data_IF_784282294599
#
_entry.id   IF_784282294599
#
_cell.length_a   1.000
_cell.length_b   1.000
_cell.length_c   1.000
_cell.angle_alpha   90.00
_cell.angle_beta   90.00
_cell.angle_gamma   90.00
#
_symmetry.space_group_name_H-M   'P 1'
#
loop_
_entity.id
_entity.type
_entity.pdbx_description
1 polymer ?
#
# COMPACT_ATOMS: atom_id res chain seq x y z
N UNK A 1 13.11 31.59 -9.19
CA UNK A 1 12.19 32.21 -10.22
C UNK A 1 11.46 30.70 -10.46
N UNK A 2 12.19 29.47 -9.98
CA UNK A 2 10.56 28.30 -10.01
C UNK A 2 9.41 28.08 -9.16
N UNK A 3 9.89 29.21 -7.96
CA UNK A 3 8.96 29.06 -6.78
C UNK A 3 7.37 29.41 -7.21
N UNK A 4 7.36 30.58 -8.41
CA UNK A 4 6.38 31.56 -8.79
C UNK A 4 5.43 30.58 -9.93
N UNK A 5 6.57 29.59 -10.89
CA UNK A 5 5.44 28.51 -11.37
C UNK A 5 5.18 27.83 -11.25
N UNK A 6 5.77 27.23 -10.16
CA UNK A 6 4.71 26.16 -9.76
C UNK A 6 3.22 26.41 -8.84
N UNK A 7 3.29 27.86 -8.42
CA UNK A 7 1.86 28.42 -7.44
C UNK A 7 1.36 28.77 -9.05
N UNK A 8 1.58 29.21 -9.66
CA UNK A 8 0.96 29.81 -10.67
C UNK A 8 0.04 28.26 -11.15
N UNK A 9 1.11 27.39 -11.86
CA UNK A 9 0.56 26.09 -12.26
C UNK A 9 -0.72 25.41 -11.52
N UNK A 10 -0.36 25.48 -9.96
CA UNK A 10 -1.64 25.28 -9.08
C UNK A 10 -2.86 25.88 -9.08
N UNK A 11 -2.70 27.60 -9.40
CA UNK A 11 -4.05 28.26 -9.60
C UNK A 11 -4.76 27.90 -10.96
N UNK A 12 -3.98 27.44 -11.65
CA UNK A 12 -4.95 27.80 -13.05
C UNK A 12 -4.45 25.81 -13.53
N UNK A 13 -5.30 24.88 -12.34
CA UNK A 13 -5.47 23.30 -12.13
C UNK A 13 -4.34 22.71 -12.74
N UNK A 14 -3.05 23.26 -13.55
CA UNK A 14 -1.86 22.20 -14.10
C UNK A 14 -1.32 21.64 -13.53
N UNK A 15 -1.21 21.89 -12.17
CA UNK A 15 -1.10 20.92 -11.37
C UNK A 15 -1.88 20.39 -10.67
N UNK A 16 -2.71 18.87 -10.83
CA UNK A 16 -3.27 18.37 -10.08
C UNK A 16 -2.53 18.03 -8.80
N UNK A 17 -3.29 18.32 -7.48
CA UNK A 17 -2.59 17.49 -6.13
C UNK A 17 -2.55 16.20 -6.01
N UNK A 18 -1.83 15.27 -6.22
CA UNK A 18 -1.29 14.35 -6.24
C UNK A 18 -2.05 13.40 -4.50
N UNK A 19 -3.05 12.98 -4.84
CA UNK A 19 -3.66 11.99 -3.53
C UNK A 19 -2.61 11.13 -2.85
N UNK A 20 -1.88 11.23 -1.93
CA UNK A 20 -0.94 10.22 -1.98
C UNK A 20 -1.55 9.42 -0.41
N UNK A 21 -2.52 10.20 -0.26
CA UNK A 21 -3.23 9.52 0.82
C UNK A 21 -3.64 7.83 0.92
N UNK A 22 -4.02 6.63 2.08
CA UNK A 22 -3.79 5.17 1.60
C UNK A 22 -5.05 4.95 2.36
N UNK A 23 -6.22 4.71 1.81
CA UNK A 23 -7.05 3.87 2.21
C UNK A 23 -6.92 1.81 2.92
N UNK A 24 -6.55 1.28 3.91
CA UNK A 24 -6.73 -0.01 4.20
C UNK A 24 -7.56 -0.42 4.43
N UNK A 25 -8.51 -1.51 3.26
CA UNK A 25 -9.51 -2.88 4.11
C UNK A 25 -8.61 -3.66 4.92
N UNK A 26 -8.98 -3.86 6.13
CA UNK A 26 -8.52 -4.62 7.08
C UNK A 26 -7.95 -4.43 8.35
N UNK A 27 -7.66 -4.06 9.18
CA UNK A 27 -7.28 -2.99 10.47
C UNK A 27 -6.10 -4.32 11.05
N UNK A 28 -5.66 -4.83 10.35
CA UNK A 28 -4.89 -6.35 10.85
C UNK A 28 -3.50 -5.92 11.27
N UNK A 29 -2.67 -6.63 12.00
CA UNK A 29 -1.13 -6.06 12.27
C UNK A 29 -0.38 -5.68 11.36
N UNK A 30 -0.44 -6.28 9.62
CA UNK A 30 0.25 -6.00 8.79
C UNK A 30 -0.15 -4.38 8.01
N UNK A 31 -1.68 -4.07 8.33
CA UNK A 31 -2.10 -2.88 8.20
C UNK A 31 -1.66 -2.11 8.52
N UNK A 32 -1.82 -2.60 10.33
CA UNK A 32 -1.28 -1.58 11.48
C UNK A 32 0.53 -1.13 11.45
N UNK A 33 0.79 -1.80 10.89
CA UNK A 33 2.39 -1.80 10.77
C UNK A 33 2.39 -0.50 9.47
N UNK A 34 2.39 -1.20 8.27
CA UNK A 34 1.67 -0.12 7.08
C UNK A 34 1.28 1.71 7.59
N UNK A 35 0.22 1.32 8.27
CA UNK A 35 -0.51 2.55 8.33
C UNK A 35 1.02 3.46 9.63
N UNK A 36 0.98 3.19 10.47
CA UNK A 36 2.45 3.45 11.50
C UNK A 36 3.11 4.65 10.50
N UNK A 37 3.82 3.19 9.66
CA UNK A 37 4.57 3.73 8.27
C UNK A 37 4.53 5.09 7.74
N UNK A 38 3.21 5.10 6.89
CA UNK A 38 2.84 5.89 6.58
C UNK A 38 2.93 7.51 7.44
N UNK A 39 1.70 7.13 9.00
CA UNK A 39 1.58 8.83 9.21
C UNK A 39 3.59 9.30 9.92
N UNK A 40 4.26 8.26 10.27
CA UNK A 40 5.65 8.79 10.56
C UNK A 40 6.45 9.50 9.16
N UNK A 41 5.62 9.19 7.92
CA UNK A 41 5.50 10.35 7.24
C UNK A 41 5.04 10.93 6.18
N UNK A 42 3.70 11.50 7.50
CA UNK A 42 2.91 12.76 7.55
C UNK A 42 1.79 12.13 5.82
N UNK A 43 1.88 11.14 5.29
CA UNK A 43 0.62 10.42 4.73
C UNK A 43 -0.61 9.68 5.01
N UNK A 44 -1.66 10.76 4.61
CA UNK A 44 -3.08 10.54 5.11
C UNK A 44 -3.01 9.35 5.16
N UNK A 45 -3.53 8.34 6.10
CA UNK A 45 -4.27 7.37 6.05
C UNK A 45 -5.56 6.74 6.72
N UNK A 46 -6.45 5.74 6.35
CA UNK A 46 -7.51 5.51 6.85
C UNK A 46 -8.01 4.18 7.16
N UNK A 47 -7.75 3.36 8.04
CA UNK A 47 -8.34 1.64 7.61
C UNK A 47 -9.64 1.62 8.11
N UNK A 48 -10.22 0.57 7.29
CA UNK A 48 -11.63 -0.09 7.66
C UNK A 48 -12.10 -1.62 7.72
N UNK A 49 -12.13 -1.64 8.84
CA UNK A 49 -12.66 -3.28 9.28
C UNK A 49 -14.07 -2.72 10.22
N UNK A 50 -14.16 -4.18 10.50
CA UNK A 50 -15.48 -4.65 11.18
C UNK A 50 -14.65 -5.39 12.44
N UNK A 51 -14.08 -5.74 12.62
CA UNK A 51 -13.77 -6.46 13.77
C UNK A 51 -13.34 -5.58 14.48
N UNK A 52 -14.10 -5.26 15.97
CA UNK A 52 -13.61 -4.62 17.33
C UNK A 52 -12.00 -4.95 17.78
N UNK A 53 -11.87 -6.18 17.71
CA UNK A 53 -10.69 -6.18 18.21
C UNK A 53 -9.61 -5.69 17.26
N UNK A 54 -9.63 -5.81 15.84
CA UNK A 54 -9.02 -5.37 15.24
C UNK A 54 -9.24 -3.60 14.65
N UNK A 55 -10.17 -3.15 15.73
CA UNK A 55 -10.11 -1.69 15.49
C UNK A 55 -9.62 -1.39 16.93
N UNK A 56 -10.06 -1.97 17.88
CA UNK A 56 -9.70 -1.76 19.16
C UNK A 56 -7.70 -1.56 18.76
N UNK A 57 -7.02 -2.40 18.60
CA UNK A 57 -5.71 -2.16 18.40
C UNK A 57 -5.19 -1.26 17.60
N UNK A 58 -5.83 -1.05 16.71
CA UNK A 58 -5.80 0.31 15.72
C UNK A 58 -5.74 1.61 16.58
N UNK A 59 -6.82 1.74 17.59
CA UNK A 59 -7.26 2.85 18.21
C UNK A 59 -5.98 2.97 19.20
N UNK A 60 -5.75 1.49 19.78
CA UNK A 60 -4.57 1.80 21.23
C UNK A 60 -3.20 2.55 20.57
N UNK A 61 -3.10 2.12 19.20
CA UNK A 61 -1.58 3.19 18.43
C UNK A 61 -2.15 4.51 17.77
N UNK A 62 -3.34 5.29 18.02
CA UNK A 62 -3.76 6.61 17.51
C UNK A 62 -3.86 6.55 16.39
N UNK A 63 -3.94 5.06 15.27
CA UNK A 63 -4.47 5.28 13.97
C UNK A 63 -6.06 5.60 13.57
N UNK A 64 -6.39 6.25 12.16
CA UNK A 64 -7.43 6.24 11.59
C UNK A 64 -8.10 5.21 11.52
N UNK A 65 -9.44 4.83 12.18
CA UNK A 65 -10.01 3.61 12.24
C UNK A 65 -11.35 3.94 11.96
N UNK A 66 -12.09 3.09 10.42
CA UNK A 66 -13.71 3.54 10.77
C UNK A 66 -14.24 1.75 10.63
N UNK A 67 -14.93 1.76 11.44
CA UNK A 67 -16.15 1.02 11.96
C UNK A 67 -17.07 0.55 10.79
N UNK A 68 -16.61 -0.11 9.90
CA UNK A 68 -17.57 -0.48 8.82
C UNK A 68 -17.73 -1.44 7.41
N UNK A 69 -18.80 -2.08 7.07
CA UNK A 69 -18.76 -2.88 6.02
C UNK A 69 -18.31 -2.71 4.66
N UNK A 70 -17.40 -2.88 4.07
CA UNK A 70 -17.00 -2.75 2.65
C UNK A 70 -17.97 -3.50 1.91
N UNK A 71 -18.68 -4.02 2.47
CA UNK A 71 -19.32 -5.41 1.24
C UNK A 71 -20.49 -4.99 0.86
N UNK A 72 -21.10 -3.31 2.70
CA UNK A 72 -22.42 -3.18 2.54
C UNK A 72 -22.66 -1.80 1.10
N UNK A 73 -23.70 -1.47 0.72
CA UNK A 73 -24.19 -0.96 -0.71
C UNK A 73 -24.09 0.84 -0.02
N UNK A 74 -24.00 1.16 1.31
CA UNK A 74 -23.86 2.17 2.11
C UNK A 74 -22.81 3.18 1.14
N UNK A 75 -23.14 4.17 0.52
CA UNK A 75 -21.69 4.86 -0.15
C UNK A 75 -20.98 6.10 0.64
N UNK A 76 -21.66 6.39 1.94
CA UNK A 76 -21.37 6.94 3.14
C UNK A 76 -19.91 7.15 3.56
N UNK A 77 -18.84 6.33 2.34
CA UNK A 77 -17.38 7.03 2.57
C UNK A 77 -17.25 8.20 1.74
N UNK A 78 -16.47 9.31 2.18
CA UNK A 78 -15.58 10.27 1.37
C UNK A 78 -14.28 10.29 1.72
N UNK A 79 -13.70 9.90 0.59
CA UNK A 79 -12.51 10.15 0.50
C UNK A 79 -11.71 11.71 -0.34
N UNK A 80 -10.70 12.40 0.70
CA UNK A 80 -10.79 13.41 0.18
C UNK A 80 -9.16 13.90 -0.45
N UNK A 81 -8.62 12.83 0.49
CA UNK A 81 -6.93 13.09 0.49
C UNK A 81 -6.27 11.69 0.09
N UNK A 82 -7.23 10.30 0.01
CA UNK A 82 -6.85 9.18 -0.60
C UNK A 82 -6.72 9.16 -1.88
N UNK A 83 -5.34 8.50 -2.55
CA UNK A 83 -5.22 7.77 -3.70
C UNK A 83 -5.28 7.14 -4.15
N UNK A 84 -5.07 5.92 -2.50
CA UNK A 84 -4.57 4.78 -2.81
C UNK A 84 -5.30 3.78 -2.38
N UNK A 85 -5.64 2.87 -2.51
CA UNK A 85 -6.74 1.37 -1.78
C UNK A 85 -5.88 0.51 -1.29
N UNK A 86 -5.74 -0.08 -0.51
CA UNK A 86 -5.41 -1.92 0.06
C UNK A 86 -6.12 -2.51 0.45
N UNK A 87 -6.36 -3.19 -0.28
CA UNK A 87 -6.91 -4.71 0.29
C UNK A 87 -6.46 -5.52 1.23
N UNK A 88 -5.98 -5.88 2.12
CA UNK A 88 -5.23 -6.23 3.23
C UNK A 88 -6.31 -7.42 3.96
N UNK A 89 -7.01 -7.89 4.06
CA UNK A 89 -7.83 -8.82 4.61
C UNK A 89 -7.86 -10.33 4.78
N UNK A 90 -8.04 -11.14 5.47
CA UNK A 90 -7.75 -12.51 5.47
C UNK A 90 -8.43 -13.49 4.32
N UNK A 91 -9.58 -12.53 4.00
CA UNK A 91 -10.46 -13.31 3.14
C UNK A 91 -9.95 -12.51 1.70
N UNK A 92 -10.32 -13.66 0.12
CA UNK A 92 -10.08 -13.52 -0.76
C UNK A 92 -10.94 -12.48 -1.53
N UNK A 93 -12.03 -12.68 -1.10
CA UNK A 93 -13.47 -12.15 -1.61
C UNK A 93 -13.76 -10.82 -1.47
N UNK A 94 -13.35 -10.90 -0.32
CA UNK A 94 -13.77 -9.00 0.71
C UNK A 94 -12.85 -8.60 0.00
N UNK A 95 -11.60 -8.66 -0.36
CA UNK A 95 -9.96 -8.00 -0.93
C UNK A 95 -10.52 -7.59 -2.31
N UNK A 96 -11.19 -8.69 -3.09
CA UNK A 96 -11.64 -8.56 -5.01
C UNK A 96 -12.47 -7.77 -4.99
N UNK A 97 -13.50 -7.53 -3.76
CA UNK A 97 -14.76 -7.02 -3.99
C UNK A 97 -14.32 -5.63 -3.59
N UNK A 98 -13.64 -5.49 -2.41
CA UNK A 98 -13.11 -4.13 -2.48
C UNK A 98 -12.14 -3.08 -3.16
N UNK A 99 -11.65 -3.97 -4.22
CA UNK A 99 -11.05 -3.13 -5.47
C UNK A 99 -11.96 -3.37 -6.70
N UNK A 100 -12.60 -3.87 -6.68
CA UNK A 100 -14.15 -3.85 -7.55
C UNK A 100 -14.79 -2.44 -7.21
N UNK A 101 -14.91 -2.35 -5.80
CA UNK A 101 -16.11 -1.68 -5.79
C UNK A 101 -15.70 0.09 -5.68
N UNK A 102 -14.49 -0.25 -4.81
CA UNK A 102 -13.98 1.72 -5.35
C UNK A 102 -12.57 1.71 -6.08
N UNK A 103 -12.67 0.94 -7.51
CA UNK A 103 -12.12 1.19 -8.46
C UNK A 103 -12.20 2.68 -9.11
N UNK A 104 -13.80 2.68 -8.95
CA UNK A 104 -14.21 4.04 -9.94
C UNK A 104 -13.69 5.48 -8.68
N UNK A 105 -13.49 5.53 -7.54
CA UNK A 105 -13.24 6.29 -6.96
C UNK A 105 -11.45 6.52 -6.95
N UNK A 106 -10.65 5.46 -7.28
CA UNK A 106 -9.51 5.27 -7.14
C UNK A 106 -9.40 5.25 -8.43
N UNK A 107 -9.21 4.98 -9.04
CA UNK A 107 -8.63 4.39 -10.47
C UNK A 107 -8.28 2.99 -10.76
N UNK A 108 -8.45 2.50 -11.68
CA UNK A 108 -7.61 0.56 -12.08
C UNK A 108 -6.12 0.62 -11.17
N UNK A 109 -5.46 1.96 -11.24
CA UNK A 109 -3.85 1.47 -11.17
C UNK A 109 -3.75 1.88 -9.51
N UNK A 110 -4.74 2.39 -8.94
CA UNK A 110 -4.47 2.68 -7.63
C UNK A 110 -5.00 1.76 -6.39
N UNK A 111 -5.86 0.66 -7.29
CA UNK A 111 -6.32 -0.08 -6.16
C UNK A 111 -5.79 -1.63 -6.45
N UNK A 112 -5.03 -1.99 -4.96
CA UNK A 112 -4.16 -2.87 -4.60
C UNK A 112 -4.55 -4.29 -3.64
N UNK A 113 -4.24 -5.33 -4.16
CA UNK A 113 -4.83 -6.91 -2.99
C UNK A 113 -3.41 -7.64 -2.90
N UNK A 114 -3.49 -8.15 -1.87
CA UNK A 114 -2.83 -9.75 -2.41
C UNK A 114 -3.37 -10.69 -3.36
N UNK A 115 -2.33 -11.77 -3.40
CA UNK A 115 -3.07 -13.12 -3.98
C UNK A 115 -3.64 -13.76 -3.13
N UNK A 116 -4.35 -14.47 -3.75
CA UNK A 116 -5.11 -15.48 -3.04
C UNK A 116 -4.33 -16.81 -2.99
N UNK A 117 -4.61 -17.77 -2.03
CA UNK A 117 -3.98 -18.97 -1.91
C UNK A 117 -4.27 -19.73 -3.05
N UNK A 118 -5.33 -19.84 -3.50
CA UNK A 118 -6.05 -20.47 -4.75
C UNK A 118 -5.19 -20.06 -6.18
N UNK A 119 -5.21 -18.45 -6.14
CA UNK A 119 -4.67 -17.93 -7.51
C UNK A 119 -2.99 -18.54 -7.31
N UNK A 120 -1.76 -18.41 -6.09
CA UNK A 120 -0.97 -18.41 -6.38
C UNK A 120 -0.73 -20.16 -7.03
N UNK A 121 -1.74 -21.74 -6.19
CA UNK A 121 -2.13 -22.54 -6.39
C UNK A 121 -1.98 -23.03 -8.07
N UNK A 122 -2.85 -21.96 -8.31
CA UNK A 122 -3.64 -21.92 -10.16
C UNK A 122 -2.71 -21.87 -10.47
N UNK A 123 -1.34 -21.12 -10.81
CA UNK A 123 -0.66 -20.59 -11.63
C UNK A 123 -1.82 -19.97 -12.63
N UNK A 124 -2.53 -18.55 -12.37
CA UNK A 124 -3.57 -18.07 -13.00
C UNK A 124 -2.96 -17.39 -14.17
N UNK A 125 -3.74 -17.82 -15.61
CA UNK A 125 -3.92 -18.12 -16.58
C UNK A 125 -3.63 -16.30 -17.19
N UNK A 126 -4.33 -15.40 -16.04
CA UNK A 126 -4.42 -14.46 -16.29
C UNK A 126 -3.90 -13.65 -15.29
N UNK A 127 -2.94 -13.23 -15.07
CA UNK A 127 -2.37 -12.58 -13.75
C UNK A 127 -3.04 -11.27 -13.84
N UNK A 128 -4.07 -10.92 -12.25
CA UNK A 128 -4.57 -9.80 -12.22
C UNK A 128 -3.73 -8.36 -11.66
N UNK A 129 -4.29 -7.43 -12.43
CA UNK A 129 -3.10 -6.30 -12.04
C UNK A 129 -3.25 -6.00 -10.49
N UNK A 130 -2.39 -5.03 -10.43
CA UNK A 130 -2.13 -4.34 -9.02
C UNK A 130 -2.27 -4.99 -8.16
N UNK A 131 -1.56 -6.31 -8.07
CA UNK A 131 -1.15 -7.42 -7.34
C UNK A 131 0.19 -7.11 -6.63
N UNK A 132 -0.08 -6.65 -5.02
CA UNK A 132 0.77 -6.65 -3.71
C UNK A 132 2.31 -7.20 -3.80
N UNK A 133 3.33 -6.78 -3.70
CA UNK A 133 5.00 -7.72 -3.40
C UNK A 133 4.81 -8.35 -4.47
N UNK A 134 4.72 -10.04 -4.45
CA UNK A 134 5.25 -10.98 -5.39
C UNK A 134 4.05 -12.39 -6.01
N UNK A 135 4.67 -13.28 -6.60
CA UNK A 135 3.60 -13.96 -6.70
C UNK A 135 3.02 -15.41 -5.99
N UNK A 136 4.05 -15.14 -4.98
CA UNK A 136 3.99 -16.14 -3.82
C UNK A 136 3.99 -15.80 -2.00
N UNK A 137 3.80 -14.34 -2.47
CA UNK A 137 3.36 -13.86 -1.21
C UNK A 137 1.66 -13.39 -0.92
N UNK A 138 1.07 -14.00 0.52
CA UNK A 138 -0.33 -13.76 0.97
C UNK A 138 -0.24 -13.05 2.30
N UNK A 139 -1.14 -13.39 2.40
CA UNK A 139 -1.96 -12.90 3.98
C UNK A 139 -1.41 -13.45 4.99
N UNK A 140 -0.89 -14.76 5.29
CA UNK A 140 -0.50 -15.38 6.50
C UNK A 140 1.13 -15.08 6.27
N UNK A 141 1.70 -15.13 5.44
CA UNK A 141 3.19 -14.78 5.23
C UNK A 141 3.32 -13.12 5.15
N UNK A 142 2.46 -12.38 5.03
CA UNK A 142 2.51 -10.47 5.69
C UNK A 142 2.96 -10.83 7.21
N UNK A 143 1.53 -11.36 7.73
CA UNK A 143 1.72 -11.37 9.73
C UNK A 143 2.69 -11.87 9.91
N UNK A 144 2.95 -13.33 9.18
CA UNK A 144 4.02 -13.61 10.22
C UNK A 144 5.54 -12.65 9.61
N UNK A 145 5.67 -11.73 8.78
CA UNK A 145 6.94 -11.51 8.68
C UNK A 145 6.80 -10.12 9.43
N UNK A 146 5.39 -9.80 9.65
CA UNK A 146 5.29 -8.28 10.76
C UNK A 146 5.52 -8.71 11.93
N UNK A 147 5.07 -9.99 12.34
CA UNK A 147 5.44 -10.27 13.69
C UNK A 147 7.11 -10.26 14.34
N UNK A 148 7.74 -11.10 13.14
CA UNK A 148 9.10 -11.06 13.41
C UNK A 148 10.03 -9.64 13.03
N UNK A 149 9.52 -8.80 12.03
CA UNK A 149 9.94 -7.34 12.02
C UNK A 149 8.70 -6.75 11.95
N UNK A 150 8.85 -6.07 13.33
CA UNK A 150 7.32 -4.90 13.27
C UNK A 150 7.41 -3.66 12.95
N UNK A 151 8.64 -2.91 12.09
CA UNK A 151 8.75 -1.64 11.32
C UNK A 151 9.74 -2.29 10.35
N UNK A 152 8.87 -1.10 9.49
CA UNK A 152 9.41 -0.67 8.11
C UNK A 152 10.27 0.21 7.95
N UNK A 153 11.34 -0.20 7.56
CA UNK A 153 12.74 0.04 7.14
C UNK A 153 12.79 1.32 5.73
N UNK A 154 13.90 1.59 6.03
CA UNK A 154 14.11 2.68 4.42
C UNK A 154 15.72 2.38 4.45
N UNK A 155 15.41 2.22 2.74
CA UNK A 155 17.03 1.99 2.34
C UNK A 155 17.02 3.05 1.01
N UNK A 156 18.17 3.73 1.13
CA UNK A 156 18.19 4.48 -0.35
C UNK A 156 18.55 3.91 -1.57
N UNK A 157 18.11 4.64 -2.71
CA UNK A 157 18.84 3.66 -3.92
C UNK A 157 19.09 4.65 -4.57
N UNK A 158 20.13 3.82 -5.22
CA UNK A 158 21.71 4.85 -5.62
C UNK A 158 21.52 4.08 -7.16
N UNK A 159 21.17 3.11 -7.50
CA UNK A 159 20.60 2.94 -9.55
C UNK A 159 19.36 1.52 -9.88
N UNK A 160 19.43 1.61 -10.95
CA UNK A 160 18.43 0.55 -10.97
C UNK A 160 18.93 -0.81 -10.89
N UNK A 161 20.49 -1.13 -10.82
CA UNK A 161 20.93 -2.32 -10.74
C UNK A 161 20.71 -2.58 -9.24
N UNK A 162 21.15 -1.26 -8.24
CA UNK A 162 20.87 -1.46 -6.81
C UNK A 162 19.10 -1.70 -6.79
N UNK A 163 18.54 -1.34 -7.00
CA UNK A 163 16.85 -1.53 -6.78
C UNK A 163 16.75 -3.37 -7.20
N UNK A 164 17.61 -3.62 -8.47
CA UNK A 164 16.62 -5.12 -8.99
C UNK A 164 17.51 -5.94 -7.70
N UNK A 165 19.07 -5.61 -7.45
CA UNK A 165 19.22 -6.71 -6.23
C UNK A 165 18.64 -6.11 -4.85
N UNK A 166 17.84 -5.15 -4.91
CA UNK A 166 16.90 -5.43 -3.55
C UNK A 166 15.81 -5.91 -3.58
N UNK A 167 14.82 -5.78 -4.77
CA UNK A 167 13.59 -6.69 -4.72
C UNK A 167 14.13 -8.44 -5.07
N UNK A 168 15.44 -8.77 -5.50
CA UNK A 168 16.08 -9.89 -5.61
C UNK A 168 16.56 -11.02 -4.19
N UNK A 169 16.16 -10.25 -3.14
CA UNK A 169 16.78 -10.13 -2.09
C UNK A 169 15.58 -11.25 -0.93
N UNK A 170 16.13 -12.07 -0.24
CA UNK A 170 15.47 -13.23 0.38
C UNK A 170 14.19 -13.02 0.59
N UNK A 171 13.04 -13.26 -0.07
CA UNK A 171 12.04 -13.74 0.37
C UNK A 171 10.92 -13.82 1.65
N UNK A 172 12.09 -14.85 2.14
CA UNK A 172 11.58 -15.45 3.65
C UNK A 172 11.78 -14.72 4.97
N UNK A 173 12.83 -13.59 4.75
CA UNK A 173 13.18 -12.38 5.65
C UNK A 173 12.81 -10.16 5.03
N UNK A 174 12.86 -10.50 4.02
CA UNK A 174 12.60 -9.26 3.19
C UNK A 174 11.56 -9.06 2.82
N UNK A 175 10.56 -8.14 2.57
CA UNK A 175 9.56 -7.42 2.00
C UNK A 175 9.71 -6.36 1.53
N UNK A 176 9.96 -5.64 0.20
CA UNK A 176 9.89 -4.63 -0.48
C UNK A 176 8.45 -3.58 -0.05
N UNK A 177 8.00 -3.07 0.30
CA UNK A 177 6.52 -2.75 0.77
C UNK A 177 6.03 -1.41 -0.82
N UNK A 178 6.71 -0.98 -0.75
CA UNK A 178 7.13 1.10 -1.34
C UNK A 178 8.18 1.72 -1.63
N UNK A 179 8.32 2.56 -2.34
CA UNK A 179 9.19 3.35 -3.20
C UNK A 179 8.20 4.68 -2.85
N UNK A 180 9.07 5.41 -2.14
CA UNK A 180 8.83 7.01 -1.90
C UNK A 180 9.39 7.50 -2.69
N UNK A 181 9.04 8.92 -3.44
CA UNK A 181 9.56 9.42 -4.45
C UNK A 181 9.18 11.33 -4.41
N UNK A 182 9.91 11.60 -3.90
CA UNK A 182 9.07 13.52 -2.98
C UNK A 182 8.69 13.04 -2.65
N UNK A 183 7.42 13.57 -2.43
CA UNK A 183 5.75 13.35 -2.20
C UNK A 183 5.42 12.69 -2.24
N UNK A 184 5.21 11.23 -3.27
CA UNK A 184 4.42 10.57 -4.12
C UNK A 184 4.88 9.00 -3.20
N UNK A 185 4.43 8.30 -3.77
CA UNK A 185 4.18 6.54 -2.91
C UNK A 185 3.73 6.16 -4.65
N UNK A 186 4.72 5.04 -4.31
CA UNK A 186 4.08 3.74 -5.25
C UNK A 186 4.49 2.90 -4.77
N UNK A 187 3.30 1.62 -4.58
CA UNK A 187 3.02 0.63 -3.63
C UNK A 187 4.12 -0.51 -4.86
N UNK A 188 4.83 -1.44 -4.25
CA UNK A 188 5.34 -2.35 -5.67
C UNK A 188 4.58 -3.96 -5.26
N UNK A 189 4.96 -3.43 -6.58
CA UNK A 189 3.60 -4.73 -7.54
C UNK A 189 4.26 -5.91 -8.12
N UNK A 190 3.83 -7.06 -8.46
CA UNK A 190 4.53 -8.09 -9.35
C UNK A 190 4.87 -8.10 -10.20
N UNK A 191 4.61 -6.48 -11.02
CA UNK A 191 4.76 -6.01 -12.22
C UNK A 191 5.06 -4.51 -12.17
N UNK A 192 5.72 -4.41 -11.30
CA UNK A 192 6.60 -2.77 -10.82
C UNK A 192 7.35 -2.58 -11.78
N UNK A 193 7.15 -1.49 -12.45
CA UNK A 193 8.56 -1.14 -13.39
C UNK A 193 9.27 -0.17 -12.25
N UNK A 194 10.59 -0.31 -12.26
CA UNK A 194 11.45 0.89 -12.01
C UNK A 194 12.13 1.47 -13.18
N UNK A 195 12.49 2.99 -12.75
CA UNK A 195 13.26 3.78 -13.44
C UNK A 195 14.30 4.42 -12.15
N UNK A 196 15.43 4.69 -12.09
CA UNK A 196 16.00 5.53 -11.15
C UNK A 196 15.63 6.77 -11.31
N UNK A 197 15.29 7.41 -9.92
CA UNK A 197 15.34 8.90 -10.02
C UNK A 197 16.07 9.60 -8.59
N UNK A 198 17.04 10.37 -8.43
CA UNK A 198 17.93 10.77 -7.45
C UNK A 198 16.93 11.33 -6.22
N UNK A 199 17.08 10.55 -4.88
CA UNK A 199 16.32 11.12 -3.79
C UNK A 199 14.87 9.25 -3.40
N UNK A 200 14.94 8.47 -4.62
CA UNK A 200 14.56 7.09 -4.43
C UNK A 200 14.52 6.71 -3.19
N UNK A 201 13.65 6.00 -2.31
CA UNK A 201 13.46 5.15 -1.47
C UNK A 201 12.64 4.29 -1.42
N UNK A 202 13.40 3.08 -1.31
CA UNK A 202 12.44 2.12 -0.85
C UNK A 202 11.81 1.89 0.58
N UNK A 203 10.76 1.34 0.98
CA UNK A 203 10.51 1.28 2.10
C UNK A 203 9.91 -0.09 2.44
N UNK A 204 10.54 -0.81 3.66
CA UNK A 204 10.88 -2.48 3.15
C UNK A 204 10.34 -2.95 4.85
N UNK A 205 9.60 -3.94 4.83
CA UNK A 205 9.67 -4.97 6.38
C UNK A 205 10.86 -6.05 6.01
N UNK A 206 11.50 -6.29 7.08
CA UNK A 206 12.90 -7.35 7.36
C UNK A 206 14.25 -7.15 7.61
N UNK A 207 15.01 -7.83 7.10
CA UNK A 207 16.50 -7.74 7.12
C UNK A 207 16.97 -7.59 6.31
N UNK A 208 17.91 -6.34 5.90
CA UNK A 208 18.89 -6.67 4.62
C UNK A 208 20.21 -7.32 4.83
N UNK A 209 20.35 -8.21 4.23
CA UNK A 209 21.88 -8.97 4.50
C UNK A 209 22.65 -8.40 3.06
#
# INVERSE_FOLDING_TARGET
NGLSAKFVARILGLIQDVKNGVVIVGANEGSICIAKYLEKHNISNTLIDLSKENIRQAKEVNLNVIEKNILSDDDDLEFNDEGHLLALTSSNDVNIFACRKLKSVFGESNVYRLLTVNEIKLNALSKPQNILFSNDFDYIELIELVRKYPQINDVKINSDEHFQSLIKSNKDSYLPIMLRRNNSIQFITMDFKYQHLEGDILAYIGDLK
#
